data_IF_962451285581
#
_entry.id   IF_962451285581
#
_cell.length_a   1.000
_cell.length_b   1.000
_cell.length_c   1.000
_cell.angle_alpha   90.00
_cell.angle_beta   90.00
_cell.angle_gamma   90.00
#
_symmetry.space_group_name_H-M   'P 1'
#
loop_
_entity.id
_entity.type
_entity.pdbx_description
1 polymer ?
#
# COMPACT_ATOMS: atom_id res chain seq x y z
N UNK A 1 4.09 -28.34 -5.86
CA UNK A 1 2.89 -27.65 -5.67
C UNK A 1 3.55 -26.23 -6.55
N UNK A 2 2.53 -26.13 -7.65
CA UNK A 2 3.00 -24.70 -8.36
C UNK A 2 2.77 -23.53 -7.45
N UNK A 3 3.84 -22.38 -7.38
CA UNK A 3 3.77 -21.16 -6.87
C UNK A 3 2.76 -19.93 -7.59
N UNK A 4 1.78 -19.77 -6.26
CA UNK A 4 0.97 -18.29 -6.68
C UNK A 4 1.42 -17.20 -6.33
N UNK A 5 1.75 -16.24 -7.65
CA UNK A 5 2.16 -15.12 -8.06
C UNK A 5 1.26 -13.77 -7.70
N UNK A 6 -0.39 -14.35 -7.47
CA UNK A 6 -1.69 -13.56 -7.39
C UNK A 6 -1.22 -12.39 -6.09
N UNK A 7 -1.80 -11.13 -6.69
CA UNK A 7 -1.72 -10.28 -5.42
C UNK A 7 -3.33 -9.30 -5.71
N UNK A 8 -4.18 -9.50 -5.12
CA UNK A 8 -5.34 -9.21 -4.98
C UNK A 8 -5.57 -7.82 -5.03
N UNK A 9 -4.57 -6.66 -4.17
CA UNK A 9 -4.33 -5.56 -3.88
C UNK A 9 -3.90 -4.70 -4.93
N UNK A 10 -4.18 -3.55 -5.14
CA UNK A 10 -3.86 -1.82 -6.56
C UNK A 10 -3.21 -1.35 -5.76
N UNK A 11 -1.91 -1.18 -6.02
CA UNK A 11 -1.27 -0.01 -5.72
C UNK A 11 -2.24 1.36 -5.82
N UNK A 12 -2.48 1.48 -7.02
CA UNK A 12 -3.13 2.38 -7.66
C UNK A 12 -4.62 2.81 -6.40
N UNK A 13 -5.20 1.87 -6.00
CA UNK A 13 -6.37 2.41 -5.07
C UNK A 13 -6.21 3.02 -3.85
N UNK A 14 -4.82 2.24 -3.59
CA UNK A 14 -4.40 2.63 -2.36
C UNK A 14 -3.96 4.05 -2.22
N UNK A 15 -3.24 4.53 -3.66
CA UNK A 15 -2.71 5.77 -3.76
C UNK A 15 -3.59 6.78 -4.24
N UNK A 16 -4.77 6.24 -4.85
CA UNK A 16 -5.84 6.72 -4.79
C UNK A 16 -6.72 7.81 -3.35
N UNK A 17 -6.71 6.47 -2.31
CA UNK A 17 -7.27 6.82 -0.98
C UNK A 17 -6.25 7.84 -0.16
N UNK A 18 -4.97 7.72 -0.31
CA UNK A 18 -3.83 8.34 0.46
C UNK A 18 -4.31 9.80 -0.29
N UNK A 19 -4.53 9.85 -1.69
CA UNK A 19 -4.59 11.95 -1.99
C UNK A 19 -6.45 12.26 -1.60
N UNK A 20 -7.81 11.15 -1.36
CA UNK A 20 -8.40 11.62 -0.85
C UNK A 20 -8.41 12.09 0.82
N UNK A 21 -7.83 11.21 1.44
CA UNK A 21 -6.98 11.26 2.96
C UNK A 21 -6.14 12.78 2.81
N UNK A 22 -5.65 13.06 1.93
CA UNK A 22 -4.59 14.77 1.46
C UNK A 22 -5.88 15.97 1.48
N UNK A 23 -6.93 15.11 0.65
CA UNK A 23 -8.19 16.34 0.97
C UNK A 23 -8.99 16.33 2.04
N UNK A 24 -9.06 15.90 2.81
CA UNK A 24 -9.68 15.93 4.10
C UNK A 24 -8.67 16.37 5.25
N UNK A 25 -7.43 16.27 4.96
CA UNK A 25 -6.37 16.90 5.86
C UNK A 25 -6.51 18.14 5.40
N UNK A 26 -5.97 19.27 4.55
CA UNK A 26 -6.35 20.04 4.00
C UNK A 26 -7.83 20.40 4.51
N UNK A 27 -8.77 20.07 4.22
CA UNK A 27 -10.15 21.12 4.95
C UNK A 27 -9.55 21.01 6.25
N UNK A 28 -9.30 20.17 7.29
CA UNK A 28 -9.11 20.04 8.50
C UNK A 28 -7.77 21.25 9.11
N UNK A 29 -7.16 20.97 8.16
CA UNK A 29 -5.81 22.64 8.55
C UNK A 29 -6.90 23.70 8.63
N UNK A 30 -7.32 23.93 7.09
CA UNK A 30 -8.10 25.10 7.44
C UNK A 30 -8.89 25.35 8.50
N UNK A 31 -10.20 24.54 8.80
CA UNK A 31 -10.50 24.65 10.38
C UNK A 31 -9.43 24.59 11.52
N UNK A 32 -8.31 24.42 12.00
CA UNK A 32 -7.83 24.70 12.40
C UNK A 32 -7.04 25.79 12.34
N UNK A 33 -6.91 26.51 11.74
CA UNK A 33 -7.04 28.24 11.51
C UNK A 33 -7.59 29.12 11.52
N UNK A 34 -8.63 28.66 11.63
CA UNK A 34 -10.04 29.06 11.93
C UNK A 34 -10.36 29.23 13.42
N UNK A 35 -10.29 27.82 13.89
CA UNK A 35 -10.47 27.81 15.34
C UNK A 35 -9.27 28.95 16.15
N UNK A 36 -7.77 28.70 15.43
CA UNK A 36 -6.83 29.42 16.26
C UNK A 36 -6.59 30.37 16.46
N UNK A 37 -7.68 31.45 15.04
CA UNK A 37 -8.04 32.69 14.87
C UNK A 37 -9.14 32.89 16.01
N UNK A 38 -11.09 32.32 15.93
CA UNK A 38 -11.33 32.21 17.08
C UNK A 38 -10.72 31.94 18.70
N UNK A 39 -9.83 31.00 18.92
CA UNK A 39 -9.00 30.96 20.00
C UNK A 39 -8.37 32.04 20.31
N UNK A 40 -7.28 32.95 19.76
CA UNK A 40 -7.01 34.20 19.85
C UNK A 40 -7.69 35.40 20.44
N UNK A 41 -9.09 35.52 19.90
CA UNK A 41 -10.04 36.72 19.75
C UNK A 41 -10.33 36.21 21.72
N UNK A 42 -10.67 34.78 21.39
CA UNK A 42 -11.55 34.92 22.71
C UNK A 42 -10.24 34.90 23.90
N UNK A 43 -8.99 34.90 23.27
CA UNK A 43 -7.50 35.10 24.38
C UNK A 43 -7.58 36.65 24.79
N UNK A 44 -8.23 37.69 23.77
CA UNK A 44 -7.66 39.25 23.57
C UNK A 44 -8.49 39.54 24.51
N UNK A 45 -9.12 38.99 26.05
CA UNK A 45 -9.59 39.62 27.25
C UNK A 45 -10.94 40.14 27.40
N UNK A 46 -10.78 40.22 26.64
CA UNK A 46 -13.04 41.54 26.18
C UNK A 46 -13.64 40.50 26.60
N UNK A 47 -14.11 39.22 26.45
CA UNK A 47 -14.83 38.38 27.19
C UNK A 47 -14.15 38.11 28.39
N UNK A 48 -15.10 38.48 29.76
CA UNK A 48 -15.10 37.99 31.01
C UNK A 48 -16.28 37.44 31.79
N UNK A 49 -16.55 37.07 32.95
CA UNK A 49 -17.04 36.09 33.78
C UNK A 49 -17.25 34.58 33.21
N UNK A 50 -17.60 33.66 34.10
CA UNK A 50 -17.39 32.05 34.04
C UNK A 50 -18.02 31.38 32.66
N UNK A 51 -18.94 31.92 31.83
CA UNK A 51 -18.87 31.72 30.70
C UNK A 51 -17.95 31.91 29.94
N UNK A 52 -17.30 33.08 29.83
CA UNK A 52 -16.00 33.30 28.89
C UNK A 52 -15.08 32.45 29.12
N UNK A 53 -14.81 32.12 30.44
CA UNK A 53 -13.59 30.50 30.65
C UNK A 53 -14.18 29.81 30.10
N UNK A 54 -15.31 28.89 30.36
CA UNK A 54 -15.76 27.94 29.69
C UNK A 54 -15.58 27.93 28.01
N UNK A 55 -15.87 28.89 27.39
CA UNK A 55 -16.06 29.02 26.26
C UNK A 55 -14.71 29.09 25.77
N UNK A 56 -13.60 29.67 26.50
CA UNK A 56 -12.06 30.02 25.89
C UNK A 56 -11.42 28.36 26.45
N UNK A 57 -11.77 27.38 27.06
CA UNK A 57 -11.47 26.30 27.40
C UNK A 57 -12.11 25.20 26.13
N UNK A 58 -13.48 25.23 26.05
CA UNK A 58 -13.48 24.50 25.10
C UNK A 58 -13.17 24.81 23.43
N UNK A 59 -13.00 26.33 23.04
CA UNK A 59 -12.21 26.57 21.49
C UNK A 59 -10.53 25.69 22.08
N UNK A 60 -10.33 26.34 22.74
CA UNK A 60 -8.79 25.64 23.20
C UNK A 60 -8.43 24.04 22.70
N UNK A 61 -9.77 23.41 23.55
CA UNK A 61 -10.08 21.46 23.44
C UNK A 61 -10.03 21.29 22.23
N UNK A 62 -11.06 22.33 21.12
CA UNK A 62 -11.34 22.09 19.80
C UNK A 62 -9.83 22.45 18.69
N UNK A 63 -9.00 23.69 19.09
CA UNK A 63 -7.69 23.67 18.80
C UNK A 63 -6.81 22.64 18.32
N UNK A 64 -6.65 22.15 19.75
CA UNK A 64 -6.03 21.01 20.00
C UNK A 64 -6.52 19.72 19.57
N UNK A 65 -7.76 19.48 19.61
CA UNK A 65 -8.81 18.03 18.37
C UNK A 65 -8.35 18.22 16.88
N UNK A 66 -8.48 19.36 16.70
CA UNK A 66 -8.22 19.99 14.94
C UNK A 66 -6.55 19.10 14.72
N UNK A 67 -5.67 19.56 16.16
CA UNK A 67 -4.10 19.66 15.52
C UNK A 67 -3.85 18.26 15.82
N UNK A 68 -4.18 17.57 16.54
CA UNK A 68 -4.36 16.26 16.60
C UNK A 68 -5.04 15.30 16.14
N UNK A 69 -6.11 16.04 14.84
CA UNK A 69 -6.55 14.99 13.68
C UNK A 69 -6.07 15.38 12.66
N UNK A 70 -5.44 16.70 12.03
CA UNK A 70 -4.21 17.39 11.34
C UNK A 70 -3.31 16.05 10.86
N UNK A 71 -2.26 16.31 12.46
CA UNK A 71 -1.37 14.87 12.41
C UNK A 71 -1.67 13.76 12.23
N UNK A 72 -2.97 13.21 12.48
CA UNK A 72 -3.10 11.55 12.71
C UNK A 72 -3.24 11.13 10.87
N UNK A 73 -3.82 12.19 10.39
CA UNK A 73 -4.64 12.47 8.80
C UNK A 73 -3.15 12.64 8.15
N UNK A 74 -2.08 13.26 8.62
CA UNK A 74 -0.85 13.48 7.64
C UNK A 74 0.15 11.95 8.06
N UNK A 75 -0.06 11.33 8.99
CA UNK A 75 0.78 9.50 9.65
C UNK A 75 -0.18 8.61 8.34
N UNK A 76 -1.61 8.91 8.97
CA UNK A 76 -2.08 7.83 7.72
C UNK A 76 -1.76 7.71 6.24
N UNK A 77 -1.76 9.13 5.36
CA UNK A 77 -1.55 9.64 4.25
C UNK A 77 -0.11 8.98 4.53
N UNK A 78 0.91 9.21 5.17
CA UNK A 78 2.16 8.38 4.57
C UNK A 78 2.41 6.76 4.67
N UNK A 79 1.07 6.59 5.73
CA UNK A 79 1.47 5.15 6.06
C UNK A 79 0.59 4.57 4.74
N UNK A 80 -0.30 4.77 3.78
CA UNK A 80 -0.63 4.38 2.81
C UNK A 80 0.34 4.68 1.55
N UNK A 81 0.50 5.96 1.27
CA UNK A 81 1.75 6.26 0.23
C UNK A 81 3.17 5.03 0.28
N UNK A 82 3.39 4.70 1.59
CA UNK A 82 4.48 3.84 1.95
C UNK A 82 4.14 2.17 1.63
N UNK A 83 3.06 1.79 2.08
CA UNK A 83 2.11 0.66 1.42
C UNK A 83 2.14 0.31 0.00
N UNK A 84 1.70 1.29 -0.35
CA UNK A 84 1.25 1.59 -1.85
C UNK A 84 3.07 0.93 -2.63
N UNK A 85 4.17 2.28 -2.12
CA UNK A 85 5.28 1.73 -2.68
C UNK A 85 5.61 0.32 -2.38
N UNK A 86 5.45 0.09 -0.96
CA UNK A 86 5.76 -1.47 -0.57
C UNK A 86 5.29 -2.47 -1.84
N UNK A 87 3.94 -2.85 -2.00
CA UNK A 87 2.84 -3.55 -2.92
C UNK A 87 3.59 -3.41 -3.90
N UNK A 88 4.00 -2.38 -4.96
CA UNK A 88 4.48 -2.00 -6.20
C UNK A 88 5.58 -2.77 -6.33
N UNK A 89 6.71 -2.82 -5.07
CA UNK A 89 7.55 -3.56 -5.23
C UNK A 89 7.17 -4.75 -5.11
N UNK A 90 7.00 -5.57 -4.38
CA UNK A 90 5.86 -6.85 -4.64
C UNK A 90 6.00 -7.45 -5.51
N UNK A 91 4.96 -6.53 -6.88
CA UNK A 91 4.21 -6.80 -7.95
C UNK A 91 5.62 -6.93 -8.45
N UNK A 92 6.46 -6.08 -8.70
CA UNK A 92 7.93 -6.20 -9.35
C UNK A 92 8.16 -7.56 -9.39
N UNK A 93 8.78 -7.97 -7.94
CA UNK A 93 9.10 -9.27 -7.59
C UNK A 93 8.88 -10.37 -8.15
N UNK A 94 7.48 -10.46 -7.62
CA UNK A 94 6.73 -11.49 -8.42
C UNK A 94 6.86 -11.35 -10.03
N UNK A 95 6.59 -10.53 -10.36
CA UNK A 95 6.81 -10.26 -12.02
C UNK A 95 8.44 -11.22 -12.50
N UNK A 96 9.70 -10.38 -11.51
CA UNK A 96 10.47 -11.30 -12.23
C UNK A 96 10.81 -12.36 -11.19
N UNK A 97 10.00 -13.04 -10.71
CA UNK A 97 9.96 -14.72 -10.36
C UNK A 97 9.29 -15.39 -11.34
N UNK A 98 9.08 -15.08 -12.25
CA UNK A 98 7.93 -15.23 -13.13
C UNK A 98 8.87 -15.08 -14.65
N UNK A 99 9.58 -14.41 -14.83
CA UNK A 99 10.72 -14.49 -15.99
C UNK A 99 11.85 -14.94 -15.72
N UNK A 100 12.29 -15.30 -14.07
CA UNK A 100 13.45 -16.36 -13.68
C UNK A 100 12.97 -17.62 -14.12
N UNK A 101 11.60 -18.11 -13.90
CA UNK A 101 10.99 -19.57 -13.85
C UNK A 101 10.85 -19.79 -15.40
N UNK A 102 10.13 -19.21 -16.42
CA UNK A 102 10.03 -19.24 -17.89
C UNK A 102 11.81 -19.03 -18.06
N UNK A 103 12.92 -18.24 -17.92
CA UNK A 103 14.43 -18.26 -17.87
C UNK A 103 14.43 -19.33 -17.80
N UNK A 104 14.65 -20.50 -16.64
CA UNK A 104 15.03 -21.63 -16.26
C UNK A 104 14.50 -22.68 -16.80
N UNK A 105 13.37 -22.37 -17.82
CA UNK A 105 12.15 -23.95 -18.42
C UNK A 105 10.92 -24.20 -17.63
N UNK A 106 10.62 -23.51 -16.54
CA UNK A 106 9.68 -23.67 -16.16
C UNK A 106 8.52 -22.73 -16.94
N UNK A 107 7.62 -23.91 -16.84
CA UNK A 107 6.13 -23.10 -17.33
C UNK A 107 5.40 -22.36 -16.80
N UNK A 108 4.71 -21.34 -17.00
CA UNK A 108 3.78 -20.14 -16.29
C UNK A 108 2.88 -20.23 -16.89
N UNK A 109 1.67 -20.22 -16.10
CA UNK A 109 -0.09 -20.30 -16.44
C UNK A 109 0.07 -18.85 -15.59
N UNK A 110 -0.96 -17.79 -16.35
CA UNK A 110 -1.41 -17.07 -15.40
C UNK A 110 -0.70 -16.74 -14.85
N UNK A 111 -0.69 -16.29 -13.38
CA UNK A 111 0.12 -15.70 -12.61
C UNK A 111 0.50 -16.93 -11.41
N UNK A 112 0.37 -18.23 -12.41
CA UNK A 112 1.35 -19.52 -11.40
C UNK A 112 1.98 -19.92 -12.06
N UNK A 113 3.42 -20.29 -10.91
CA UNK A 113 4.56 -20.97 -12.01
C UNK A 113 4.45 -22.60 -11.55
N UNK A 114 4.49 -23.45 -12.23
CA UNK A 114 4.03 -24.62 -12.42
C UNK A 114 5.26 -25.30 -12.14
N UNK A 115 4.80 -26.26 -11.85
CA UNK A 115 6.57 -27.39 -11.41
C UNK A 115 6.88 -27.92 -12.51
N UNK A 116 8.45 -28.49 -12.25
CA UNK A 116 8.85 -28.99 -13.76
C UNK A 116 8.29 -30.26 -13.71
N UNK A 117 7.99 -30.24 -15.38
CA UNK A 117 7.60 -31.82 -15.91
C UNK A 117 8.95 -32.63 -15.98
N UNK A 118 8.92 -33.78 -15.27
CA UNK A 118 9.47 -34.75 -15.86
C UNK A 118 10.17 -34.91 -17.06
N UNK A 119 11.47 -35.56 -17.21
CA UNK A 119 12.31 -35.37 -18.45
C UNK A 119 11.35 -36.73 -19.53
N UNK A 120 11.46 -36.35 -20.69
CA UNK A 120 10.43 -37.46 -21.34
C UNK A 120 11.58 -38.94 -21.17
N UNK A 121 10.69 -39.84 -20.87
CA UNK A 121 11.35 -40.81 -20.98
C UNK A 121 12.72 -41.13 -22.15
N UNK A 122 13.74 -41.58 -21.18
CA UNK A 122 14.59 -41.84 -22.43
C UNK A 122 14.12 -43.16 -23.19
N UNK A 123 14.50 -42.73 -24.96
CA UNK A 123 14.12 -43.95 -26.16
C UNK A 123 15.23 -44.65 -25.15
N UNK A 124 14.74 -46.21 -25.20
CA UNK A 124 15.56 -47.18 -24.79
C UNK A 124 15.87 -47.31 -26.17
N UNK A 125 17.45 -47.75 -26.47
CA UNK A 125 18.45 -48.06 -27.31
C UNK A 125 17.72 -49.30 -27.52
N UNK A 126 16.73 -49.80 -28.53
CA UNK A 126 16.79 -51.17 -29.34
C UNK A 126 18.24 -51.78 -29.88
N UNK A 127 19.02 -52.12 -28.86
CA UNK A 127 20.11 -52.90 -29.73
C UNK A 127 20.17 -52.81 -30.71
N UNK A 128 20.84 -52.42 -31.66
CA UNK A 128 21.00 -52.77 -33.17
C UNK A 128 21.84 -54.14 -33.59
N UNK A 129 20.82 -54.94 -33.53
CA UNK A 129 21.22 -56.53 -34.23
C UNK A 129 22.30 -56.33 -35.37
N UNK A 130 23.34 -56.44 -35.15
CA UNK A 130 24.37 -56.43 -35.87
C UNK A 130 23.95 -57.36 -36.87
N UNK A 131 23.79 -57.37 -37.97
CA UNK A 131 23.22 -58.83 -38.66
C UNK A 131 24.71 -58.80 -39.30
N UNK A 132 25.04 -60.25 -38.72
CA UNK A 132 26.38 -61.11 -39.26
C UNK A 132 25.62 -61.59 -40.98
N UNK A 133 26.24 -60.70 -42.02
CA UNK A 133 26.59 -61.74 -42.94
C UNK A 133 27.35 -60.92 -44.44
N UNK A 134 28.34 -60.93 -44.56
CA UNK A 134 28.68 -61.20 -46.33
C UNK A 134 29.47 -59.60 -46.46
#
# INVERSE_FOLDING_TARGET
MPIDTHLDATPADITASALDVGKVKTAVDEAEIDVSRANRTMQSGELEGDTAKQVKKAVGLKLQQCRTLSSSLGSYKTALENFASGLTTVKSDLAGVREKAVAGGLTVEGEKVMEPQAPPPLMENNPVERDKDR
#
